data_IF_926922849691
#
_entry.id   IF_926922849691
#
_cell.length_a   1.000
_cell.length_b   1.000
_cell.length_c   1.000
_cell.angle_alpha   90.00
_cell.angle_beta   90.00
_cell.angle_gamma   90.00
#
_symmetry.space_group_name_H-M   'P 1'
#
loop_
_entity.id
_entity.type
_entity.pdbx_description
1 polymer ?
#
# COMPACT_ATOMS: atom_id res chain seq x y z
N UNK A 1 11.30 -14.56 -3.57
CA UNK A 1 9.63 -14.27 -3.59
C UNK A 1 9.67 -12.74 -3.15
N UNK A 2 9.38 -11.83 -4.37
CA UNK A 2 8.93 -10.57 -4.20
C UNK A 2 7.29 -9.93 -3.60
N UNK A 3 6.81 -9.20 -3.05
CA UNK A 3 6.01 -9.53 -2.34
C UNK A 3 5.26 -7.76 -2.80
N UNK A 4 4.06 -7.41 -3.16
CA UNK A 4 3.98 -5.72 -3.24
C UNK A 4 2.59 -6.06 -2.83
N UNK A 5 2.83 -5.21 -1.65
CA UNK A 5 1.55 -4.82 -0.96
C UNK A 5 1.16 -2.98 -1.30
N UNK A 6 -0.27 -2.86 -1.98
CA UNK A 6 -0.99 -1.47 -2.20
C UNK A 6 -2.21 -1.34 -1.74
N UNK A 7 -2.29 -0.58 -0.84
CA UNK A 7 -2.90 -0.24 0.01
C UNK A 7 -3.01 1.59 0.13
N UNK A 8 -4.56 1.85 0.39
CA UNK A 8 -4.71 3.22 0.74
C UNK A 8 -4.84 3.62 2.59
N UNK A 9 -4.18 2.14 3.10
CA UNK A 9 -4.18 2.82 4.87
C UNK A 9 -3.00 3.26 5.09
N UNK A 10 -3.20 4.25 6.11
CA UNK A 10 -2.08 5.45 6.56
C UNK A 10 -1.14 4.61 6.99
N UNK A 11 -0.06 4.46 6.60
CA UNK A 11 1.19 4.58 7.43
C UNK A 11 2.45 6.03 8.75
N UNK A 12 2.01 5.43 9.68
CA UNK A 12 3.32 6.15 10.56
C UNK A 12 4.74 5.36 10.56
N UNK A 13 5.77 6.60 9.93
CA UNK A 13 7.34 6.29 10.24
C UNK A 13 7.82 6.25 11.45
N UNK A 14 8.03 6.00 12.42
CA UNK A 14 9.15 5.95 13.96
C UNK A 14 10.55 5.13 13.58
N UNK A 15 11.25 6.00 13.88
CA UNK A 15 12.66 5.60 13.52
C UNK A 15 12.88 4.88 12.15
N UNK A 16 13.08 3.21 12.17
CA UNK A 16 13.45 2.70 11.27
C UNK A 16 12.12 2.12 10.63
N UNK A 17 11.31 2.20 11.40
CA UNK A 17 10.09 1.33 11.34
C UNK A 17 8.67 1.88 10.67
N UNK A 18 8.07 1.20 10.45
CA UNK A 18 6.04 1.57 10.18
C UNK A 18 5.57 0.78 10.50
N UNK A 19 4.33 1.47 11.02
CA UNK A 19 3.13 1.31 11.33
C UNK A 19 1.77 1.54 10.60
N UNK A 20 0.99 0.87 11.20
CA UNK A 20 -0.26 0.65 10.87
C UNK A 20 -1.41 0.47 11.66
N UNK A 21 -2.62 0.76 11.37
CA UNK A 21 -3.63 -0.11 12.32
C UNK A 21 -3.46 -1.33 12.65
N UNK A 22 -3.65 -1.90 13.91
CA UNK A 22 -3.21 -3.08 14.26
C UNK A 22 -3.66 -4.61 13.40
N UNK A 23 -5.04 -4.43 13.12
CA UNK A 23 -5.66 -5.71 12.36
C UNK A 23 -5.00 -5.89 11.13
N UNK A 24 -4.98 -4.59 10.77
CA UNK A 24 -4.86 -4.49 9.00
C UNK A 24 -2.64 -5.48 8.92
N UNK A 25 -1.95 -4.98 10.31
CA UNK A 25 -0.74 -5.04 10.37
C UNK A 25 -0.51 -6.71 10.51
N UNK A 26 -1.59 -7.02 11.58
CA UNK A 26 -1.44 -8.83 11.89
C UNK A 26 -1.63 -9.36 10.71
N UNK A 27 -2.57 -8.85 10.13
CA UNK A 27 -2.99 -10.04 9.12
C UNK A 27 -1.92 -10.23 7.82
N UNK A 28 -1.19 -8.63 7.53
CA UNK A 28 0.14 -8.44 6.61
C UNK A 28 1.39 -9.49 7.26
N UNK A 29 1.39 -9.34 8.38
CA UNK A 29 2.24 -9.62 9.14
C UNK A 29 2.40 -11.73 9.09
N UNK A 30 1.31 -12.60 9.06
CA UNK A 30 0.92 -13.32 8.45
C UNK A 30 1.28 -14.18 7.19
N UNK A 31 1.03 -13.02 6.48
CA UNK A 31 1.38 -13.07 4.74
C UNK A 31 3.39 -12.82 4.82
N UNK A 32 4.03 -11.86 5.39
CA UNK A 32 4.93 -11.72 5.42
C UNK A 32 6.31 -12.79 5.61
N UNK A 33 5.41 -14.08 6.33
CA UNK A 33 6.01 -14.97 7.31
C UNK A 33 6.94 -15.92 6.04
N UNK A 34 6.34 -15.70 4.62
CA UNK A 34 6.42 -16.91 3.56
C UNK A 34 7.03 -16.13 2.49
N UNK A 35 7.31 -14.77 2.53
CA UNK A 35 8.21 -13.85 1.57
C UNK A 35 9.27 -13.37 1.83
N UNK A 36 10.53 -13.39 0.89
CA UNK A 36 11.42 -13.22 0.60
C UNK A 36 12.03 -11.70 1.02
N UNK A 37 11.16 -10.88 -0.08
CA UNK A 37 10.90 -9.47 -0.08
C UNK A 37 9.55 -8.87 0.16
N UNK A 38 9.76 -7.46 0.54
CA UNK A 38 8.54 -6.85 0.65
C UNK A 38 8.76 -5.42 0.37
N UNK A 39 7.82 -5.40 -0.70
CA UNK A 39 7.38 -3.90 -1.03
C UNK A 39 6.31 -3.02 -0.38
N UNK A 40 5.73 -1.94 -0.14
CA UNK A 40 4.52 -1.35 0.31
C UNK A 40 4.48 -0.30 -0.49
N UNK A 41 3.19 -0.03 -1.51
CA UNK A 41 2.87 1.35 -1.85
C UNK A 41 2.19 1.98 -0.99
N UNK A 42 1.68 2.60 -0.20
CA UNK A 42 1.04 3.32 0.68
C UNK A 42 1.40 4.88 0.77
N UNK A 43 0.39 5.56 1.53
CA UNK A 43 0.73 6.78 2.10
C UNK A 43 1.01 7.31 3.41
N UNK A 44 1.90 7.97 4.36
CA UNK A 44 2.75 8.07 5.17
C UNK A 44 2.07 9.64 5.83
N UNK A 45 1.70 9.26 6.71
CA UNK A 45 1.29 10.98 7.70
C UNK A 45 2.15 10.72 8.83
N UNK A 46 2.23 11.83 9.44
CA UNK A 46 3.13 12.37 10.44
C UNK A 46 2.42 12.25 11.91
N UNK A 47 1.32 11.54 12.25
CA UNK A 47 0.70 11.40 13.26
C UNK A 47 1.15 10.90 14.62
N UNK A 48 1.23 11.01 15.71
CA UNK A 48 1.69 10.04 16.80
C UNK A 48 0.99 8.74 16.56
N UNK A 49 2.01 7.70 16.90
CA UNK A 49 1.55 6.52 17.43
C UNK A 49 0.69 6.51 18.70
N UNK A 50 -0.18 5.34 18.03
CA UNK A 50 -1.48 5.11 19.41
C UNK A 50 -1.21 3.85 19.51
N UNK A 51 -2.09 3.35 20.78
CA UNK A 51 -2.32 1.71 21.04
C UNK A 51 -2.51 0.80 19.87
N UNK A 52 -3.67 1.33 18.95
CA UNK A 52 -4.14 0.30 17.82
C UNK A 52 -3.25 0.43 16.92
N UNK A 53 -1.97 0.91 16.96
CA UNK A 53 -0.70 0.92 15.79
C UNK A 53 0.15 -0.05 15.83
N UNK A 54 0.31 -0.41 15.32
CA UNK A 54 1.67 -1.89 15.29
C UNK A 54 2.76 -1.90 13.93
N UNK A 55 3.65 -2.49 14.10
CA UNK A 55 4.86 -2.26 13.32
C UNK A 55 4.57 -3.75 12.51
N UNK A 56 5.27 -3.77 11.12
CA UNK A 56 5.73 -4.48 10.46
C UNK A 56 6.68 -5.62 10.77
N UNK A 57 6.21 -7.11 10.89
CA UNK A 57 7.72 -7.76 11.22
C UNK A 57 7.86 -8.89 9.78
N UNK A 58 9.36 -8.08 9.28
CA UNK A 58 9.84 -8.36 7.93
C UNK A 58 11.30 -7.86 8.11
N UNK A 59 12.25 -8.66 7.56
CA UNK A 59 13.94 -8.23 7.54
C UNK A 59 14.19 -7.37 6.20
N UNK A 60 13.47 -7.28 5.46
CA UNK A 60 13.11 -6.60 3.82
C UNK A 60 12.22 -5.83 3.44
N UNK A 61 11.99 -5.29 4.31
CA UNK A 61 10.47 -4.15 3.76
C UNK A 61 11.33 -2.63 2.95
N UNK A 62 10.78 -2.78 2.06
CA UNK A 62 11.01 -1.76 1.06
C UNK A 62 9.72 -0.92 0.94
N UNK A 63 9.32 0.53 1.77
CA UNK A 63 8.44 1.16 1.55
C UNK A 63 8.47 2.43 0.50
N UNK A 64 7.28 2.14 -0.66
CA UNK A 64 7.32 3.28 -1.69
C UNK A 64 6.12 4.26 -1.23
N UNK A 65 6.49 5.63 -0.72
CA UNK A 65 5.65 6.86 -0.18
C UNK A 65 4.80 7.39 -1.25
N UNK A 66 3.60 7.09 -1.42
CA UNK A 66 3.03 8.36 -2.11
C UNK A 66 1.53 8.93 -1.81
N UNK A 67 1.45 9.95 -2.05
CA UNK A 67 0.93 10.77 -1.46
C UNK A 67 -1.26 10.12 -1.29
N UNK A 68 -1.50 10.72 0.23
CA UNK A 68 -3.30 10.51 0.06
C UNK A 68 -3.75 10.84 -0.90
N UNK A 69 -4.65 10.22 -1.47
CA UNK A 69 -5.70 10.51 -2.48
C UNK A 69 -7.15 11.16 -1.49
N UNK A 70 -7.94 12.20 -1.49
CA UNK A 70 -8.83 12.60 -0.92
C UNK A 70 -9.99 13.07 -1.75
N UNK A 71 -10.88 12.90 -1.88
CA UNK A 71 -12.08 13.55 -2.78
C UNK A 71 -13.24 14.49 -2.13
N UNK A 72 -12.82 14.96 -0.50
CA UNK A 72 -13.59 15.78 0.15
C UNK A 72 -13.88 17.19 -0.68
N UNK A 73 -12.88 17.85 -0.80
CA UNK A 73 -13.26 19.52 -1.11
C UNK A 73 -12.66 19.44 -2.73
N UNK A 74 -13.17 20.51 -3.45
CA UNK A 74 -12.54 20.99 -4.41
C UNK A 74 -11.08 20.86 -4.55
N UNK A 75 -10.60 21.64 -3.87
CA UNK A 75 -8.98 21.86 -3.71
C UNK A 75 -8.06 20.37 -3.66
N UNK A 76 -8.95 19.44 -2.70
CA UNK A 76 -8.14 18.11 -2.62
C UNK A 76 -8.35 17.19 -4.09
N UNK A 77 -9.73 17.59 -4.37
CA UNK A 77 -10.12 16.30 -5.23
C UNK A 77 -9.09 17.19 -7.18
N UNK A 78 -8.71 18.56 -6.94
CA UNK A 78 -7.87 19.12 -7.86
C UNK A 78 -6.48 17.91 -7.55
N UNK A 79 -6.15 18.68 -6.33
CA UNK A 79 -4.90 18.01 -5.89
C UNK A 79 -4.33 16.75 -6.16
N UNK A 80 -5.70 15.85 -5.81
CA UNK A 80 -5.57 14.14 -5.87
C UNK A 80 -5.27 13.91 -7.63
N UNK A 81 -6.31 14.87 -8.46
CA UNK A 81 -5.86 14.38 -10.15
C UNK A 81 -4.66 15.10 -10.58
N UNK A 82 -4.14 15.94 -9.98
CA UNK A 82 -2.85 16.26 -10.26
C UNK A 82 -1.80 15.23 -10.07
N UNK A 83 -1.46 14.74 -8.56
CA UNK A 83 -0.71 13.91 -8.26
C UNK A 83 -0.86 12.12 -8.74
N UNK A 84 -2.14 11.78 -9.48
CA UNK A 84 -2.48 11.02 -10.02
C UNK A 84 -1.94 10.36 -11.22
N UNK A 85 -1.20 10.95 -11.90
CA UNK A 85 -0.34 10.21 -12.89
C UNK A 85 0.92 9.96 -12.18
N UNK A 86 1.30 10.91 -10.89
CA UNK A 86 3.00 10.05 -10.37
C UNK A 86 2.72 8.92 -9.36
N UNK A 87 1.24 8.62 -8.62
CA UNK A 87 1.03 7.59 -7.94
C UNK A 87 1.06 6.39 -9.11
N UNK A 88 0.22 6.58 -10.12
CA UNK A 88 0.29 5.48 -11.04
C UNK A 88 0.91 5.05 -11.41
N UNK A 89 2.73 5.80 -12.10
CA UNK A 89 3.62 5.65 -12.40
C UNK A 89 4.32 4.79 -11.09
N UNK A 90 4.28 5.38 -9.87
CA UNK A 90 4.66 4.18 -8.75
C UNK A 90 4.06 3.18 -8.49
N UNK A 91 2.97 2.63 -8.62
CA UNK A 91 2.14 1.47 -8.40
C UNK A 91 2.62 0.72 -9.74
N UNK A 92 2.69 1.41 -11.12
CA UNK A 92 2.94 0.48 -12.31
C UNK A 92 4.28 0.29 -12.26
N UNK A 93 5.46 0.61 -11.69
CA UNK A 93 6.71 0.19 -11.29
C UNK A 93 6.71 -0.67 -10.22
N UNK A 94 6.04 -0.69 -9.40
CA UNK A 94 6.15 -1.55 -8.45
C UNK A 94 5.60 -2.50 -8.66
N UNK A 95 4.09 -2.99 -9.61
CA UNK A 95 4.14 -3.88 -10.10
C UNK A 95 4.95 -4.89 -11.17
N UNK A 96 5.51 -3.86 -11.89
CA UNK A 96 6.35 -4.60 -13.00
C UNK A 96 7.70 -5.31 -12.23
N UNK A 97 7.75 -4.63 -11.17
CA UNK A 97 9.51 -5.86 -10.29
C UNK A 97 8.78 -6.59 -9.26
N UNK A 98 7.08 -6.64 -9.05
CA UNK A 98 6.86 -7.56 -7.97
C UNK A 98 6.49 -8.81 -8.68
N UNK A 99 6.83 -9.89 -7.83
CA UNK A 99 6.42 -11.62 -8.03
C UNK A 99 4.98 -11.95 -8.15
N UNK A 100 4.16 -11.17 -7.11
CA UNK A 100 2.75 -11.55 -6.16
C UNK A 100 2.48 -9.59 -5.99
N UNK A 101 1.19 -9.72 -6.39
CA UNK A 101 0.92 -8.19 -6.26
C UNK A 101 -0.61 -8.68 -5.06
N UNK A 102 -0.35 -7.97 -4.36
CA UNK A 102 -1.82 -7.76 -2.85
C UNK A 102 -2.73 -6.71 -3.17
N UNK A 103 -3.32 -6.65 -3.61
CA UNK A 103 -4.51 -5.26 -2.97
C UNK A 103 -5.27 -5.42 -2.41
N UNK A 104 -5.35 -4.12 -1.86
CA UNK A 104 -6.44 -3.80 -0.38
C UNK A 104 -7.65 -3.08 -1.01
N UNK A 105 -8.59 -3.78 -0.93
CA UNK A 105 -9.91 -3.39 -1.26
C UNK A 105 -10.69 -2.78 -0.23
N UNK A 106 -11.57 -1.95 -0.06
CA UNK A 106 -11.85 -0.88 -1.42
C UNK A 106 -10.75 0.46 -1.10
N UNK A 107 -10.90 0.96 -2.10
CA UNK A 107 -9.95 2.65 -1.90
C UNK A 107 -9.41 2.61 -2.77
N UNK A 108 -9.14 4.06 -2.95
CA UNK A 108 -8.80 4.86 -4.13
C UNK A 108 -7.40 4.11 -4.66
N UNK A 109 -6.58 4.11 -3.70
CA UNK A 109 -5.08 3.44 -3.98
C UNK A 109 -5.45 1.92 -4.59
N UNK A 110 -6.32 1.01 -4.07
CA UNK A 110 -6.30 -0.05 -4.41
C UNK A 110 -7.01 -0.29 -5.53
N UNK A 111 -7.80 0.94 -5.87
CA UNK A 111 -8.41 0.81 -7.41
C UNK A 111 -7.82 1.19 -8.60
N UNK A 112 -6.74 1.97 -7.57
CA UNK A 112 -5.45 1.89 -9.06
C UNK A 112 -4.86 0.85 -9.27
N UNK A 113 -4.48 0.45 -8.24
CA UNK A 113 -4.05 -1.24 -8.09
C UNK A 113 -4.52 -2.30 -9.66
N UNK A 114 -5.62 -2.43 -8.91
CA UNK A 114 -6.83 -2.89 -9.65
C UNK A 114 -6.88 -2.51 -11.02
N UNK A 115 -6.68 -1.37 -12.14
CA UNK A 115 -6.37 -0.85 -13.26
C UNK A 115 -4.92 -1.36 -13.92
N UNK A 116 -4.06 -0.94 -12.73
CA UNK A 116 -2.72 -1.22 -13.32
C UNK A 116 -2.50 -2.76 -13.27
N UNK A 117 -2.75 -3.54 -12.68
CA UNK A 117 -2.78 -5.40 -12.59
C UNK A 117 -2.61 -5.90 -14.05
N UNK A 118 -4.01 -4.93 -14.23
CA UNK A 118 -4.47 -5.77 -15.61
C UNK A 118 -2.81 -5.73 -17.02
N UNK A 119 -1.90 -4.97 -17.18
CA UNK A 119 -1.34 -4.98 -17.47
C UNK A 119 -0.05 -5.87 -16.88
N UNK A 120 0.02 -6.65 -16.07
CA UNK A 120 0.84 -7.86 -15.61
C UNK A 120 -0.69 -9.66 -15.72
N UNK A 121 -0.45 -9.58 -16.52
CA UNK A 121 -1.49 -11.02 -16.57
C UNK A 121 -0.89 -12.33 -16.05
N UNK A 122 0.74 -12.13 -16.22
CA UNK A 122 1.22 -13.36 -15.48
C UNK A 122 1.49 -13.13 -14.41
N UNK A 123 1.58 -12.39 -13.62
CA UNK A 123 1.72 -12.38 -12.63
C UNK A 123 1.16 -13.00 -11.17
N UNK A 124 1.42 -13.63 -10.01
CA UNK A 124 0.33 -14.06 -9.05
C UNK A 124 -0.12 -12.60 -8.45
N UNK A 125 -1.51 -13.15 -7.88
CA UNK A 125 -2.73 -11.74 -7.75
C UNK A 125 -3.52 -12.17 -6.37
N UNK A 126 -3.54 -11.64 -5.71
CA UNK A 126 -4.42 -11.77 -4.57
C UNK A 126 -5.08 -10.15 -4.26
N UNK A 127 -6.48 -9.93 -3.58
CA UNK A 127 -7.61 -9.06 -3.08
C UNK A 127 -7.73 -8.89 -1.86
N UNK A 128 -7.40 -8.36 -1.12
CA UNK A 128 -8.54 -8.24 -0.22
C UNK A 128 -9.68 -7.57 -0.03
N UNK A 129 -10.97 -7.54 0.32
CA UNK A 129 -11.36 -6.62 0.72
C UNK A 129 -11.97 -6.50 2.27
N UNK A 130 -11.86 -5.15 2.36
CA UNK A 130 -11.86 -5.00 3.77
C UNK A 130 -12.63 -4.03 4.09
N UNK A 131 -13.94 -4.51 3.44
CA UNK A 131 -15.29 -3.35 4.11
C UNK A 131 -16.15 -3.50 5.09
N UNK A 132 -17.09 -2.75 5.76
CA UNK A 132 -17.16 -2.62 7.00
C UNK A 132 -18.57 -3.61 6.59
#
# INVERSE_FOLDING_TARGET
MKFLIITHVEHIKEKKEYYAYSPYIIEMNLWLKHVDKVEVVAPVNNKNLTEIDTAYKHKSIHFNRIPSIAFISFIKVFLSIILMPLIVFKVFVACKKADHIHLRCPGNIGFIGCLVQIFFPKKKKTAKYAGN
#
